data_IF_628809532325
#
_entry.id   IF_628809532325
#
_cell.length_a   1.000
_cell.length_b   1.000
_cell.length_c   1.000
_cell.angle_alpha   90.00
_cell.angle_beta   90.00
_cell.angle_gamma   90.00
#
_symmetry.space_group_name_H-M   'P 1'
#
loop_
_entity.id
_entity.type
_entity.pdbx_description
1 polymer ?
#
# COMPACT_ATOMS: atom_id res chain seq x y z
N UNK A 1 7.63 -10.68 -9.05
CA UNK A 1 7.20 -9.18 -8.86
C UNK A 1 7.75 -8.12 -9.55
N UNK A 2 7.39 -7.80 -10.58
CA UNK A 2 7.73 -6.32 -11.02
C UNK A 2 7.12 -4.90 -10.36
N UNK A 3 8.19 -4.23 -10.26
CA UNK A 3 7.11 -3.06 -9.45
C UNK A 3 7.27 -1.64 -10.11
N UNK A 4 6.96 -0.59 -10.39
CA UNK A 4 6.89 0.63 -11.00
C UNK A 4 6.30 1.36 -9.84
N UNK A 5 6.75 2.88 -9.81
CA UNK A 5 5.94 3.61 -9.66
C UNK A 5 6.21 5.29 -10.25
N UNK A 6 5.09 5.81 -10.80
CA UNK A 6 5.17 7.21 -11.25
C UNK A 6 4.68 8.17 -10.39
N UNK A 7 5.26 9.25 -10.63
CA UNK A 7 4.78 10.62 -9.71
C UNK A 7 4.83 11.11 -10.89
N UNK A 8 3.16 11.56 -11.41
CA UNK A 8 3.20 12.70 -12.11
C UNK A 8 2.05 14.21 -11.92
N UNK A 9 2.44 15.19 -11.99
CA UNK A 9 1.30 16.14 -11.77
C UNK A 9 0.39 16.32 -13.27
N UNK A 10 -1.00 15.92 -12.71
CA UNK A 10 -2.32 15.83 -13.22
C UNK A 10 -2.58 14.66 -14.36
N UNK A 11 -1.46 13.43 -14.09
CA UNK A 11 -2.30 12.43 -14.69
C UNK A 11 -3.16 11.37 -13.75
N UNK A 12 -4.48 11.10 -14.21
CA UNK A 12 -5.43 10.33 -13.41
C UNK A 12 -4.41 8.93 -12.79
N UNK A 13 -4.73 8.76 -12.00
CA UNK A 13 -4.61 6.98 -11.62
C UNK A 13 -4.29 5.83 -12.71
N UNK A 14 -5.70 6.01 -13.66
CA UNK A 14 -5.68 5.19 -14.50
C UNK A 14 -4.39 5.23 -15.47
N UNK A 15 -3.76 6.72 -15.99
CA UNK A 15 -2.78 7.02 -16.59
C UNK A 15 -1.54 6.18 -15.80
N UNK A 16 -1.41 6.94 -14.65
CA UNK A 16 0.14 6.33 -13.66
C UNK A 16 0.32 4.72 -14.18
N UNK A 17 -0.97 4.45 -13.62
CA UNK A 17 -0.58 2.44 -13.48
C UNK A 17 -0.37 2.15 -14.94
N UNK A 18 -0.76 2.61 -16.14
CA UNK A 18 -0.38 2.49 -17.39
C UNK A 18 1.53 2.58 -17.81
N UNK A 19 1.69 3.55 -17.25
CA UNK A 19 3.32 4.23 -16.70
C UNK A 19 4.17 3.35 -16.34
N UNK A 20 3.09 2.86 -14.99
CA UNK A 20 3.70 1.75 -14.52
C UNK A 20 3.96 0.23 -15.05
N UNK A 21 2.90 0.15 -15.69
CA UNK A 21 3.08 -1.00 -15.99
C UNK A 21 3.54 -1.00 -17.46
N UNK A 22 4.19 -0.02 -17.79
CA UNK A 22 5.53 0.14 -19.33
C UNK A 22 6.77 -0.37 -18.94
N UNK A 23 7.12 -0.37 -17.57
CA UNK A 23 8.29 -1.00 -17.31
C UNK A 23 8.52 -2.38 -16.91
N UNK A 24 7.04 -3.31 -17.28
CA UNK A 24 6.99 -5.12 -17.01
C UNK A 24 7.44 -5.17 -18.52
N UNK A 25 8.04 -6.16 -18.51
CA UNK A 25 8.43 -7.32 -19.38
C UNK A 25 7.44 -7.62 -20.02
N UNK A 26 6.73 -7.17 -21.40
CA UNK A 26 5.39 -7.23 -22.31
C UNK A 26 5.62 -9.11 -22.31
N UNK A 27 6.55 -9.57 -22.16
CA UNK A 27 6.39 -11.19 -22.37
C UNK A 27 5.61 -11.68 -21.02
N UNK A 28 6.43 -10.99 -19.87
CA UNK A 28 5.56 -11.51 -18.51
C UNK A 28 4.39 -11.03 -18.65
N UNK A 29 3.46 -9.68 -19.01
CA UNK A 29 2.40 -9.32 -19.04
C UNK A 29 1.64 -9.96 -20.37
N UNK A 30 1.91 -10.79 -21.42
CA UNK A 30 1.54 -11.62 -22.22
C UNK A 30 0.91 -12.96 -21.69
N UNK A 31 1.98 -13.36 -20.76
CA UNK A 31 1.39 -14.99 -19.94
C UNK A 31 0.68 -14.50 -18.99
N UNK A 32 0.51 -13.66 -18.35
CA UNK A 32 -0.43 -13.02 -17.23
C UNK A 32 -1.82 -12.52 -17.70
N UNK A 33 -1.57 -12.35 -19.04
CA UNK A 33 -3.04 -12.07 -19.81
C UNK A 33 -3.69 -13.39 -20.09
N UNK A 34 -2.59 -14.52 -21.10
CA UNK A 34 -3.44 -15.26 -20.87
C UNK A 34 -3.48 -16.54 -19.79
N UNK A 35 -2.99 -16.41 -18.54
CA UNK A 35 -3.18 -17.51 -17.55
C UNK A 35 -3.70 -16.55 -16.45
N UNK A 36 -4.41 -15.79 -16.21
CA UNK A 36 -4.76 -14.74 -15.04
C UNK A 36 -5.67 -15.50 -14.29
N UNK A 37 -5.54 -15.56 -13.17
CA UNK A 37 -6.64 -16.17 -12.19
C UNK A 37 -7.54 -14.66 -11.62
N UNK A 38 -7.04 -13.51 -11.33
CA UNK A 38 -7.80 -12.53 -10.88
C UNK A 38 -6.77 -10.99 -10.90
N UNK A 39 -7.33 -10.20 -11.06
CA UNK A 39 -6.65 -8.67 -10.81
C UNK A 39 -7.24 -7.73 -9.74
N UNK A 40 -6.50 -7.44 -9.11
CA UNK A 40 -6.84 -6.15 -7.87
C UNK A 40 -6.44 -5.03 -8.10
N UNK A 41 -7.18 -4.13 -8.04
CA UNK A 41 -6.61 -2.39 -8.37
C UNK A 41 -7.13 -1.87 -6.88
N UNK A 42 -6.47 -0.84 -6.78
CA UNK A 42 -6.17 -0.42 -5.01
C UNK A 42 -6.23 1.13 -5.16
N UNK A 43 -6.47 1.21 -4.08
CA UNK A 43 -6.43 2.65 -3.89
C UNK A 43 -6.80 3.33 -2.46
N UNK A 44 -6.59 4.41 -1.91
CA UNK A 44 -7.03 4.88 -0.86
C UNK A 44 -8.26 5.38 -1.02
N UNK A 45 -8.56 6.47 -2.41
CA UNK A 45 -9.94 6.96 -2.39
C UNK A 45 -10.52 6.37 -3.47
N UNK A 46 -11.64 7.07 -3.54
CA UNK A 46 -12.21 7.03 -5.05
C UNK A 46 -11.97 7.01 -6.41
N UNK A 47 -11.57 6.52 -7.20
CA UNK A 47 -11.17 6.29 -8.43
C UNK A 47 -12.19 6.43 -10.04
N UNK A 48 -12.37 7.39 -10.68
CA UNK A 48 -13.29 7.80 -11.33
C UNK A 48 -14.67 8.31 -11.41
N UNK A 49 -15.51 7.71 -12.25
CA UNK A 49 -16.91 7.91 -11.75
C UNK A 49 -17.79 7.01 -11.42
N UNK A 50 -19.01 7.62 -11.27
CA UNK A 50 -20.22 6.97 -10.50
C UNK A 50 -20.19 5.66 -12.07
N UNK A 51 -20.61 4.23 -11.61
CA UNK A 51 -20.72 3.36 -12.38
C UNK A 51 -19.77 2.68 -13.64
N UNK A 52 -18.28 3.54 -13.63
CA UNK A 52 -17.42 2.97 -13.40
C UNK A 52 -16.33 2.04 -13.29
N UNK A 53 -16.46 0.84 -14.13
CA UNK A 53 -15.72 -0.07 -13.56
C UNK A 53 -14.21 -0.15 -13.23
N UNK A 54 -13.86 0.76 -12.43
CA UNK A 54 -11.87 1.16 -12.82
C UNK A 54 -11.31 -0.33 -12.85
N UNK A 55 -11.68 -0.94 -11.64
CA UNK A 55 -10.62 -2.23 -11.58
C UNK A 55 -10.96 -3.19 -13.67
N UNK A 56 -11.77 -3.05 -13.75
CA UNK A 56 -11.97 -3.59 -15.28
C UNK A 56 -10.94 -3.22 -16.39
N UNK A 57 -11.26 -1.75 -16.32
CA UNK A 57 -10.65 -0.66 -17.16
C UNK A 57 -9.08 -0.73 -17.06
N UNK A 58 -8.42 -0.76 -15.65
CA UNK A 58 -7.00 -0.71 -15.62
C UNK A 58 -6.56 -2.31 -16.12
N UNK A 59 -7.41 -3.18 -15.57
CA UNK A 59 -6.91 -4.65 -16.11
C UNK A 59 -6.69 -4.87 -17.85
N UNK A 60 -8.26 -4.02 -18.19
CA UNK A 60 -7.88 -4.36 -19.76
C UNK A 60 -7.10 -3.48 -20.73
N UNK A 61 -6.37 -2.11 -19.93
CA UNK A 61 -5.06 -1.34 -20.40
C UNK A 61 -4.44 -2.16 -20.05
N UNK A 62 -3.23 -2.52 -19.04
CA UNK A 62 -2.55 -3.38 -19.15
C UNK A 62 -2.24 -5.09 -19.42
N UNK A 63 -3.26 -6.15 -19.33
CA UNK A 63 -3.31 -6.89 -20.17
C UNK A 63 -3.60 -7.28 -21.00
N UNK A 64 -5.07 -6.47 -22.21
CA UNK A 64 -5.70 -5.88 -23.25
C UNK A 64 -6.73 -6.83 -22.82
N UNK A 65 -7.49 -6.82 -23.55
CA UNK A 65 -8.94 -6.94 -24.12
C UNK A 65 -10.06 -8.43 -23.71
N UNK A 66 -8.54 -9.39 -23.99
CA UNK A 66 -8.68 -10.77 -23.67
C UNK A 66 -8.46 -11.31 -22.60
N UNK A 67 -8.06 -10.60 -21.54
CA UNK A 67 -7.40 -10.97 -20.36
C UNK A 67 -8.93 -11.27 -19.70
N UNK A 68 -9.52 -12.82 -18.52
CA UNK A 68 -10.53 -12.95 -18.12
C UNK A 68 -10.12 -12.88 -17.24
N UNK A 69 -9.68 -12.76 -16.18
CA UNK A 69 -9.28 -13.17 -14.48
C UNK A 69 -10.52 -12.12 -14.03
N UNK A 70 -10.56 -12.68 -12.36
CA UNK A 70 -11.87 -11.51 -11.96
C UNK A 70 -10.98 -10.29 -11.53
N UNK A 71 -11.78 -9.18 -12.08
CA UNK A 71 -10.98 -8.04 -11.68
C UNK A 71 -11.94 -7.45 -10.34
N UNK A 72 -11.41 -7.00 -9.06
CA UNK A 72 -11.58 -6.51 -7.90
C UNK A 72 -10.77 -5.26 -7.49
N UNK A 73 -11.66 -3.94 -7.05
CA UNK A 73 -11.27 -2.88 -6.54
C UNK A 73 -11.19 -3.20 -5.04
N UNK A 74 -10.23 -2.45 -4.50
CA UNK A 74 -9.76 -2.37 -3.19
C UNK A 74 -9.37 -1.55 -2.84
N UNK A 75 -10.39 -0.78 -1.35
CA UNK A 75 -10.32 0.57 -1.15
C UNK A 75 -10.07 0.07 0.56
N UNK A 76 -8.83 0.07 0.47
CA UNK A 76 -8.13 -0.03 2.39
C UNK A 76 -7.11 1.46 2.52
N UNK A 77 -7.34 2.24 2.29
CA UNK A 77 -6.28 3.37 2.54
C UNK A 77 -4.78 2.97 1.88
N UNK A 78 -3.79 3.60 3.10
CA UNK A 78 -2.40 3.12 2.31
C UNK A 78 -2.09 1.76 2.90
N UNK A 79 -3.22 0.88 3.11
CA UNK A 79 -2.51 -0.15 3.52
C UNK A 79 -3.42 -0.96 1.75
N UNK A 80 -4.00 -0.34 1.40
CA UNK A 80 -4.45 -1.31 -0.09
C UNK A 80 -3.78 -2.10 -0.94
N UNK A 81 -2.52 -1.43 -0.99
CA UNK A 81 -1.19 -2.26 -1.76
C UNK A 81 -0.97 -3.57 -1.65
N UNK A 82 -1.01 -3.32 -0.41
CA UNK A 82 -0.52 -4.60 0.77
C UNK A 82 -1.72 -5.67 0.94
N UNK A 83 -2.52 -5.28 0.73
CA UNK A 83 -4.17 -6.12 0.74
C UNK A 83 -4.11 -6.63 -0.56
N UNK A 84 -3.95 -6.08 -1.81
CA UNK A 84 -3.86 -6.44 -2.96
C UNK A 84 -2.70 -7.57 -3.16
N UNK A 85 -1.77 -7.45 -2.51
CA UNK A 85 -0.90 -8.72 -2.70
C UNK A 85 -0.62 -9.86 -2.04
N UNK A 86 -1.14 -9.62 -0.98
CA UNK A 86 -2.26 -10.73 0.21
C UNK A 86 -3.16 -11.46 -0.65
N UNK A 87 -4.01 -10.58 -0.90
CA UNK A 87 -5.62 -11.58 -1.75
C UNK A 87 -5.28 -12.18 -3.01
N UNK A 88 -4.09 -11.49 -3.60
CA UNK A 88 -3.71 -12.12 -4.77
C UNK A 88 -2.77 -13.57 -4.78
N UNK A 89 -1.84 -12.92 -3.86
CA UNK A 89 -1.30 -14.59 -2.88
C UNK A 89 -1.73 -15.47 -2.62
N UNK A 90 -3.12 -15.01 -1.65
CA UNK A 90 -4.26 -15.91 -1.51
C UNK A 90 -5.12 -16.87 -2.47
N UNK A 91 -5.63 -16.12 -3.60
CA UNK A 91 -5.93 -16.31 -4.80
C UNK A 91 -5.00 -17.28 -5.67
N UNK A 92 -3.70 -17.24 -5.64
CA UNK A 92 -2.82 -18.21 -6.44
C UNK A 92 -2.76 -19.37 -5.58
N UNK A 93 -2.40 -19.35 -3.91
CA UNK A 93 -2.24 -20.73 -3.03
C UNK A 93 -3.98 -21.54 -3.25
N UNK A 94 -4.91 -20.70 -3.27
CA UNK A 94 -6.33 -21.33 -3.49
C UNK A 94 -6.21 -22.09 -4.24
N UNK A 95 -5.99 -22.24 -5.76
CA UNK A 95 -5.48 -23.00 -7.20
C UNK A 95 -7.03 -22.43 -7.89
N UNK A 96 -6.89 -21.34 -8.26
CA UNK A 96 -7.79 -20.77 -8.73
C UNK A 96 -7.55 -21.04 -9.93
N UNK A 97 -8.35 -21.05 -11.39
CA UNK A 97 -7.87 -21.16 -12.80
C UNK A 97 -7.14 -20.22 -12.68
N UNK A 98 -5.97 -20.33 -13.18
CA UNK A 98 -4.81 -19.46 -13.49
C UNK A 98 -3.50 -19.28 -12.91
N UNK A 99 -2.31 -19.03 -13.32
CA UNK A 99 -0.87 -18.76 -12.84
C UNK A 99 -0.34 -17.79 -12.23
N UNK A 100 -1.32 -16.70 -12.68
CA UNK A 100 -0.70 -15.36 -12.33
C UNK A 100 -2.13 -14.33 -12.16
N UNK A 101 -1.80 -13.22 -11.46
CA UNK A 101 -2.23 -12.33 -10.60
C UNK A 101 -1.79 -11.24 -10.56
N UNK A 102 -2.57 -9.82 -11.19
CA UNK A 102 -2.35 -8.86 -11.20
C UNK A 102 -2.34 -7.92 -9.93
N UNK A 103 -1.35 -7.13 -9.63
CA UNK A 103 -1.94 -6.08 -8.48
C UNK A 103 -1.40 -4.79 -8.96
N UNK A 104 -2.09 -3.63 -9.16
CA UNK A 104 -2.21 -2.53 -9.40
C UNK A 104 -2.77 -1.73 -8.24
N UNK A 105 -2.46 -0.28 -8.42
CA UNK A 105 -3.03 0.57 -7.44
C UNK A 105 -1.93 2.26 -7.69
N UNK A 106 -2.69 2.92 -6.95
CA UNK A 106 -1.90 4.44 -7.18
C UNK A 106 -2.79 5.15 -6.33
N UNK A 107 -2.87 6.35 -6.18
CA UNK A 107 -3.91 7.59 -5.48
C UNK A 107 -3.36 8.83 -6.11
N UNK A 108 -3.95 9.59 -6.65
CA UNK A 108 -3.52 11.26 -7.07
C UNK A 108 -4.14 11.47 -5.89
N UNK A 109 -2.97 12.71 -5.05
CA UNK A 109 -3.71 13.62 -4.23
C UNK A 109 -3.73 14.87 -4.14
N UNK A 110 -4.33 15.20 -5.69
CA UNK A 110 -5.12 16.14 -6.39
C UNK A 110 -5.67 17.05 -5.31
N UNK A 111 -6.88 16.42 -4.26
CA UNK A 111 -7.95 16.68 -3.37
C UNK A 111 -7.65 17.02 -2.30
N UNK A 112 -6.24 17.29 -2.37
CA UNK A 112 -5.37 17.56 -0.76
C UNK A 112 -4.77 18.96 -1.15
N UNK A 113 -5.03 19.77 -0.77
CA UNK A 113 -4.21 20.83 -0.65
C UNK A 113 -3.45 20.43 0.65
N UNK A 114 -1.84 20.01 -0.46
CA UNK A 114 -0.83 19.80 0.18
C UNK A 114 -0.17 20.25 1.23
N UNK A 115 -0.18 21.43 1.34
CA UNK A 115 -0.01 22.78 2.91
C UNK A 115 -0.78 22.03 3.64
N UNK A 116 -2.05 22.38 3.58
CA UNK A 116 -3.06 22.04 5.10
C UNK A 116 -2.86 21.19 5.44
N UNK A 117 -2.29 20.47 4.29
CA UNK A 117 -1.82 18.00 4.65
C UNK A 117 -0.85 18.30 5.59
N UNK A 118 0.08 18.97 5.29
CA UNK A 118 1.66 19.35 6.20
C UNK A 118 1.63 19.93 7.13
N UNK A 119 0.62 20.99 7.74
CA UNK A 119 0.25 21.81 8.55
C UNK A 119 -0.52 21.38 9.52
N UNK A 120 -1.36 19.96 9.23
CA UNK A 120 -2.39 19.30 10.21
C UNK A 120 -1.93 18.73 11.31
N UNK A 121 -2.10 18.83 12.39
CA UNK A 121 -1.80 17.91 13.44
C UNK A 121 -1.95 16.43 13.50
N UNK A 122 -3.12 16.46 12.99
CA UNK A 122 -3.29 14.93 12.92
C UNK A 122 -2.67 13.87 12.18
N UNK A 123 -1.96 14.86 10.89
CA UNK A 123 -1.27 14.10 9.79
C UNK A 123 0.23 14.41 10.06
N UNK A 124 0.78 15.05 11.10
CA UNK A 124 2.16 15.52 12.02
C UNK A 124 3.47 16.09 10.77
N UNK A 125 2.77 16.78 9.41
CA UNK A 125 3.41 17.31 8.44
C UNK A 125 4.03 15.83 7.38
N UNK A 126 3.15 15.07 7.43
CA UNK A 126 3.79 14.24 6.34
C UNK A 126 2.99 14.92 5.31
N UNK A 127 3.74 14.46 3.83
CA UNK A 127 3.31 15.22 2.62
C UNK A 127 2.78 13.91 1.73
N UNK A 128 1.93 14.17 0.93
CA UNK A 128 1.09 13.24 0.17
C UNK A 128 1.85 13.08 -0.92
N UNK A 129 2.55 12.61 -1.54
CA UNK A 129 2.53 12.55 -3.40
C UNK A 129 1.75 11.53 -3.98
N UNK A 130 1.53 11.96 -5.19
CA UNK A 130 1.14 10.96 -6.36
C UNK A 130 1.60 10.01 -6.80
N UNK A 131 1.33 8.74 -6.76
CA UNK A 131 1.69 7.68 -7.20
C UNK A 131 1.30 6.70 -7.50
N UNK A 132 1.51 5.40 -8.41
CA UNK A 132 0.77 4.49 -8.87
C UNK A 132 2.07 3.54 -9.02
N UNK A 133 1.32 2.05 -8.93
CA UNK A 133 2.13 0.92 -9.10
C UNK A 133 1.69 -0.15 -10.19
N UNK A 134 2.28 -1.16 -10.76
CA UNK A 134 2.11 -2.13 -10.55
C UNK A 134 2.95 -3.50 -11.20
N UNK A 135 2.32 -4.71 -10.49
CA UNK A 135 3.07 -5.92 -10.12
C UNK A 135 2.39 -7.02 -10.30
N UNK A 136 3.14 -8.23 -11.21
CA UNK A 136 2.56 -9.16 -11.55
C UNK A 136 3.57 -10.24 -9.87
N UNK A 137 1.62 -11.30 -9.73
CA UNK A 137 2.48 -12.48 -9.08
C UNK A 137 2.26 -13.42 -9.98
N UNK A 138 3.15 -14.81 -9.85
CA UNK A 138 2.70 -15.80 -10.30
C UNK A 138 3.02 -16.81 -9.24
N UNK A 139 3.01 -18.78 -9.35
CA UNK A 139 3.13 -19.62 -8.70
C UNK A 139 4.81 -20.35 -8.78
N UNK A 140 5.58 -19.92 -10.15
CA UNK A 140 6.52 -20.41 -10.42
C UNK A 140 7.87 -19.40 -9.99
N UNK A 141 7.94 -18.70 -10.87
CA UNK A 141 9.43 -17.47 -10.24
C UNK A 141 9.17 -16.10 -10.35
N UNK A 142 9.84 -15.46 -9.77
CA UNK A 142 10.06 -14.05 -9.59
C UNK A 142 11.70 -13.53 -8.99
N UNK A 143 11.65 -12.12 -8.09
CA UNK A 143 13.01 -11.86 -7.59
C UNK A 143 12.54 -11.79 -6.31
N UNK A 144 11.51 -12.25 -5.78
CA UNK A 144 11.40 -12.47 -4.46
C UNK A 144 10.06 -12.78 -4.44
N UNK A 145 9.90 -14.00 -3.41
CA UNK A 145 8.86 -14.84 -2.79
C UNK A 145 8.31 -14.40 -1.66
N UNK A 146 7.36 -14.71 -1.31
CA UNK A 146 6.54 -14.23 -0.08
C UNK A 146 6.34 -15.59 0.58
N UNK A 147 6.72 -15.10 1.61
CA UNK A 147 6.78 -16.58 2.84
C UNK A 147 5.65 -16.28 3.78
N UNK A 148 5.03 -15.16 3.68
CA UNK A 148 4.26 -14.97 4.91
C UNK A 148 3.54 -13.75 4.48
N UNK A 149 2.66 -13.40 4.84
CA UNK A 149 1.02 -12.51 5.18
C UNK A 149 0.84 -12.31 6.13
N UNK A 150 0.32 -11.07 7.24
CA UNK A 150 -0.61 -10.87 7.67
C UNK A 150 -1.35 -9.85 7.63
N UNK A 151 -2.35 -9.40 8.31
CA UNK A 151 -3.63 -8.42 8.31
C UNK A 151 -4.33 -8.17 9.02
N UNK A 152 -4.45 -7.31 9.96
CA UNK A 152 -5.29 -6.61 11.30
C UNK A 152 -6.12 -5.49 11.59
N UNK A 153 -6.83 -5.22 11.48
CA UNK A 153 -8.15 -4.64 11.73
C UNK A 153 -8.28 -3.64 13.43
N UNK A 154 -8.33 -2.12 13.31
CA UNK A 154 -8.84 -2.09 14.75
C UNK A 154 -10.07 -1.60 14.77
N UNK A 155 -11.26 -1.79 14.40
CA UNK A 155 -12.26 -1.71 14.25
C UNK A 155 -13.27 -0.55 14.78
N UNK A 156 -12.94 -0.32 15.78
CA UNK A 156 -13.21 0.94 16.42
C UNK A 156 -12.73 2.44 15.92
N UNK A 157 -12.07 2.13 15.45
CA UNK A 157 -11.18 3.72 14.61
C UNK A 157 -12.13 4.22 13.51
N UNK A 158 -12.81 3.07 13.31
CA UNK A 158 -13.75 3.60 11.94
C UNK A 158 -14.76 4.61 12.65
N UNK A 159 -15.01 4.44 13.43
CA UNK A 159 -16.23 5.59 14.49
C UNK A 159 -16.01 6.88 14.19
N UNK A 160 -15.05 6.93 14.73
CA UNK A 160 -14.09 8.60 14.63
C UNK A 160 -13.89 9.23 13.16
N UNK A 161 -13.84 7.72 11.83
CA UNK A 161 -14.10 8.77 10.60
C UNK A 161 -15.10 8.83 9.90
N UNK A 162 -16.16 8.71 10.57
CA UNK A 162 -17.95 9.18 10.25
C UNK A 162 -18.05 9.87 10.74
N UNK A 163 -18.69 10.76 9.46
CA UNK A 163 -19.85 11.92 9.67
C UNK A 163 -20.90 11.43 10.59
N UNK A 164 -21.61 12.25 11.31
CA UNK A 164 -22.55 12.41 11.77
C UNK A 164 -23.46 13.20 10.72
N UNK A 165 -22.93 13.91 10.19
CA UNK A 165 -24.07 14.59 9.40
C UNK A 165 -24.57 13.72 8.51
N UNK A 166 -25.52 13.46 8.29
CA UNK A 166 -26.85 12.89 7.31
C UNK A 166 -26.37 13.35 6.00
N UNK A 167 -25.42 13.09 5.45
CA UNK A 167 -24.69 13.52 4.20
C UNK A 167 -25.58 12.31 3.56
N UNK A 168 -26.57 12.22 2.66
CA UNK A 168 -27.28 11.37 1.82
C UNK A 168 -26.71 10.83 1.04
N UNK A 169 -26.52 9.39 0.73
CA UNK A 169 -26.20 9.04 -0.46
C UNK A 169 -25.03 9.53 -1.42
N UNK A 170 -26.35 10.31 -1.74
CA UNK A 170 -25.91 11.46 -3.00
C UNK A 170 -25.24 12.43 -3.01
N UNK A 171 -24.31 12.66 -1.73
CA UNK A 171 -23.02 14.03 -1.77
C UNK A 171 -21.77 12.84 -2.16
N UNK A 172 -21.26 12.41 -2.91
CA UNK A 172 -20.03 12.25 -3.62
C UNK A 172 -18.80 13.07 -3.18
N UNK A 173 -19.25 14.21 -2.71
CA UNK A 173 -18.42 15.54 -2.33
C UNK A 173 -16.94 14.69 -1.27
N UNK A 174 -16.12 14.88 -1.83
CA UNK A 174 -14.94 14.09 -0.79
C UNK A 174 -14.75 15.40 0.00
N UNK A 175 -15.26 15.10 1.43
CA UNK A 175 -14.49 15.84 2.38
C UNK A 175 -13.49 16.48 2.57
N UNK A 176 -12.86 17.63 2.63
CA UNK A 176 -11.97 18.52 2.52
C UNK A 176 -11.09 18.11 3.98
N UNK A 177 -10.16 18.09 4.07
CA UNK A 177 -9.07 17.90 5.28
C UNK A 177 -9.62 18.48 6.85
N UNK A 178 -9.98 19.11 6.17
CA UNK A 178 -10.46 20.50 7.24
C UNK A 178 -11.59 19.50 8.23
N UNK A 179 -13.00 18.75 7.25
CA UNK A 179 -13.58 18.26 7.84
C UNK A 179 -13.64 16.45 8.23
N UNK A 180 -12.33 16.45 7.78
CA UNK A 180 -11.98 14.78 8.04
C UNK A 180 -11.30 15.58 9.97
N UNK A 181 -10.72 16.66 9.83
CA UNK A 181 -10.16 17.05 11.05
C UNK A 181 -11.45 17.42 11.86
N UNK A 182 -12.01 18.14 11.79
CA UNK A 182 -13.37 18.48 12.26
C UNK A 182 -14.06 17.28 12.85
N UNK A 183 -13.97 15.72 12.23
CA UNK A 183 -14.75 14.53 12.68
C UNK A 183 -13.92 13.87 13.93
N UNK A 184 -12.73 13.89 13.88
CA UNK A 184 -12.11 13.60 14.73
C UNK A 184 -12.11 14.48 15.97
N UNK A 185 -11.90 15.98 16.18
CA UNK A 185 -12.15 16.80 16.88
C UNK A 185 -13.69 16.54 18.06
N UNK A 186 -15.16 16.01 16.72
CA UNK A 186 -15.98 15.71 17.60
C UNK A 186 -16.10 14.60 18.24
N UNK A 187 -15.53 13.82 17.56
CA UNK A 187 -15.67 12.46 18.26
C UNK A 187 -14.68 12.77 19.24
N UNK A 188 -13.45 13.21 19.52
CA UNK A 188 -12.67 13.23 20.83
C UNK A 188 -13.86 14.27 22.00
N UNK A 189 -14.20 15.36 21.88
CA UNK A 189 -15.42 15.47 22.36
C UNK A 189 -16.26 15.43 23.02
N UNK A 190 -16.85 14.17 22.27
CA UNK A 190 -18.24 13.73 22.64
C UNK A 190 -17.05 11.90 23.08
N UNK A 191 -16.01 11.45 23.28
CA UNK A 191 -15.93 10.60 24.00
C UNK A 191 -14.19 11.05 24.05
N UNK A 192 -14.10 12.00 25.20
CA UNK A 192 -12.66 12.29 26.10
C UNK A 192 -11.53 11.63 26.04
N UNK A 193 -10.37 11.86 25.30
CA UNK A 193 -9.72 10.78 25.85
C UNK A 193 -9.31 9.56 24.42
N UNK A 194 -10.80 9.37 23.79
CA UNK A 194 -11.20 7.86 22.84
C UNK A 194 -9.96 7.91 21.61
N UNK A 195 -9.21 9.25 21.64
CA UNK A 195 -8.56 9.44 20.20
C UNK A 195 -6.85 8.96 20.79
N UNK A 196 -6.47 9.08 21.61
CA UNK A 196 -5.51 8.76 22.37
C UNK A 196 -5.49 6.95 22.34
N UNK A 197 -6.83 6.58 23.21
CA UNK A 197 -6.71 5.02 23.33
C UNK A 197 -6.51 4.23 22.17
N UNK A 198 -7.39 4.79 21.05
CA UNK A 198 -7.65 4.63 19.64
C UNK A 198 -6.34 4.78 18.88
N UNK A 199 -5.47 5.27 19.24
CA UNK A 199 -3.98 5.66 18.58
C UNK A 199 -3.49 4.54 19.17
N UNK A 200 -3.40 4.25 20.60
CA UNK A 200 -2.40 3.23 20.91
C UNK A 200 -2.54 2.43 20.41
N UNK A 201 -4.66 1.90 20.53
CA UNK A 201 -5.01 0.55 20.52
C UNK A 201 -4.37 0.16 18.44
N UNK A 202 -4.34 0.98 17.71
CA UNK A 202 -4.11 0.64 16.61
C UNK A 202 -2.80 0.64 16.38
N UNK A 203 -1.39 1.09 17.39
CA UNK A 203 0.05 1.08 17.20
C UNK A 203 0.11 -0.57 17.16
N UNK A 204 -0.61 -1.24 18.44
CA UNK A 204 -0.55 -2.54 19.10
C UNK A 204 -1.08 -3.24 18.37
N UNK A 205 -2.16 -2.60 17.24
CA UNK A 205 -2.40 -3.43 16.00
C UNK A 205 -1.60 -4.04 14.93
N UNK A 206 -0.72 -2.67 14.52
CA UNK A 206 0.35 -2.73 13.96
C UNK A 206 1.92 -3.33 14.41
N UNK A 207 2.32 -3.11 15.56
CA UNK A 207 3.17 -4.09 16.23
C UNK A 207 2.15 -5.59 15.95
N UNK A 208 1.65 -5.90 16.66
CA UNK A 208 0.93 -7.83 16.37
C UNK A 208 0.99 -7.88 14.89
N UNK A 209 0.45 -7.00 13.83
CA UNK A 209 0.54 -7.48 12.20
C UNK A 209 2.16 -7.87 11.76
N UNK A 210 2.80 -7.21 12.27
CA UNK A 210 4.59 -7.56 11.79
C UNK A 210 5.03 -8.59 12.76
N UNK A 211 4.55 -8.48 14.25
CA UNK A 211 5.35 -9.53 14.30
C UNK A 211 4.23 -11.17 14.03
N UNK A 212 2.94 -11.12 13.79
CA UNK A 212 2.47 -12.59 13.35
C UNK A 212 3.20 -13.07 11.93
N UNK A 213 3.43 -11.53 11.01
CA UNK A 213 4.03 -11.58 9.69
C UNK A 213 5.19 -12.83 10.11
N UNK A 214 5.98 -12.70 10.93
CA UNK A 214 7.09 -13.68 10.59
C UNK A 214 7.04 -14.71 11.66
N UNK A 215 6.04 -14.72 12.44
CA UNK A 215 6.06 -16.07 13.81
C UNK A 215 5.06 -16.84 13.09
N UNK A 216 4.35 -16.55 11.50
CA UNK A 216 3.46 -17.85 11.30
C UNK A 216 4.48 -18.35 9.95
N UNK A 217 6.04 -18.22 9.91
CA UNK A 217 6.97 -18.84 9.14
C UNK A 217 8.04 -19.19 10.56
N UNK A 218 7.75 -19.69 11.77
CA UNK A 218 9.00 -19.60 12.47
C UNK A 218 10.20 -19.02 12.81
N UNK A 219 10.04 -17.75 12.26
CA UNK A 219 11.56 -17.29 12.31
C UNK A 219 11.12 -16.19 13.48
N UNK A 220 12.36 -15.78 14.14
CA UNK A 220 12.71 -14.94 14.47
C UNK A 220 13.11 -13.63 14.16
N UNK A 221 12.49 -12.50 15.19
CA UNK A 221 13.14 -10.83 14.48
C UNK A 221 14.58 -10.62 14.37
N UNK A 222 15.68 -11.55 14.83
CA UNK A 222 16.79 -10.78 14.15
C UNK A 222 17.23 -11.80 12.60
N UNK A 223 16.59 -12.03 12.37
CA UNK A 223 16.26 -13.54 11.48
C UNK A 223 15.69 -12.42 9.85
N UNK A 224 15.17 -11.47 10.49
CA UNK A 224 14.90 -10.44 9.71
C UNK A 224 15.91 -9.29 9.08
N UNK A 225 16.00 -9.67 7.67
CA UNK A 225 17.22 -8.23 7.86
C UNK A 225 16.76 -6.88 7.43
N UNK A 226 16.23 -6.59 6.85
CA UNK A 226 15.59 -5.59 6.55
C UNK A 226 13.59 -5.41 6.72
N UNK A 227 13.82 -3.77 7.82
CA UNK A 227 12.25 -3.26 7.56
C UNK A 227 11.73 -2.00 6.90
N UNK A 228 10.87 -2.50 6.17
CA UNK A 228 10.22 -1.54 5.09
C UNK A 228 9.09 -1.20 4.98
N UNK A 229 8.76 -0.04 6.11
CA UNK A 229 7.54 0.08 6.28
C UNK A 229 7.22 0.96 5.21
N UNK A 230 5.33 1.68 5.27
CA UNK A 230 5.22 3.09 5.33
C UNK A 230 5.70 4.14 5.95
N UNK A 231 5.78 4.92 4.70
CA UNK A 231 6.63 6.19 5.11
C UNK A 231 5.56 7.44 6.16
N UNK A 232 6.07 7.46 7.35
CA UNK A 232 4.79 8.11 8.65
C UNK A 232 5.89 8.84 9.13
N UNK A 233 5.46 10.32 9.03
CA UNK A 233 6.35 11.45 9.76
C UNK A 233 5.68 11.35 11.31
N UNK A 234 6.72 11.56 12.08
CA UNK A 234 7.98 12.06 12.36
C UNK A 234 8.46 10.27 12.11
N UNK A 235 9.89 10.40 11.89
CA UNK A 235 10.57 9.09 11.76
C UNK A 235 10.11 8.36 13.45
N UNK A 236 10.25 8.98 13.84
CA UNK A 236 10.07 8.52 15.37
C UNK A 236 9.23 7.26 15.40
N UNK A 237 7.70 7.61 14.53
CA UNK A 237 6.52 6.57 14.59
C UNK A 237 7.17 5.05 14.24
N UNK A 238 7.91 5.12 12.90
CA UNK A 238 8.35 4.14 12.59
C UNK A 238 9.37 3.47 12.85
N UNK A 239 10.03 4.01 14.30
CA UNK A 239 11.34 3.52 14.33
C UNK A 239 10.74 2.81 15.74
N UNK A 240 9.54 3.79 16.73
CA UNK A 240 9.07 2.72 17.84
C UNK A 240 8.22 1.58 17.43
N UNK A 241 7.56 1.82 15.99
CA UNK A 241 7.05 0.40 15.50
C UNK A 241 7.85 -0.70 15.48
N UNK A 242 8.98 -0.71 15.01
CA UNK A 242 10.26 -1.43 14.28
C UNK A 242 10.62 -1.98 15.69
N UNK A 243 11.23 -0.93 16.72
CA UNK A 243 11.53 -1.33 18.06
C UNK A 243 10.66 -2.11 18.93
N UNK A 244 9.26 -1.72 18.55
CA UNK A 244 8.41 -2.78 19.47
C UNK A 244 8.13 -4.15 18.48
N UNK A 245 8.54 -3.99 17.09
CA UNK A 245 8.09 -5.23 16.66
C UNK A 245 9.89 -5.99 16.63
N UNK A 246 10.49 -5.35 17.45
CA UNK A 246 11.80 -6.23 18.32
C UNK A 246 12.90 -6.55 16.48
N UNK A 247 12.28 -5.49 15.62
CA UNK A 247 12.87 -5.24 13.97
C UNK A 247 14.36 -3.46 13.83
N UNK A 248 14.87 -4.15 13.03
CA UNK A 248 16.22 -3.18 13.08
C UNK A 248 15.62 -1.65 11.90
N UNK A 249 15.30 -1.01 12.23
CA UNK A 249 15.18 0.20 10.84
C UNK A 249 15.87 0.13 9.57
N UNK A 250 15.51 0.22 8.35
CA UNK A 250 16.18 0.35 7.70
C UNK A 250 16.98 1.81 7.04
N UNK A 251 18.24 1.83 7.37
CA UNK A 251 19.35 2.98 7.02
C UNK A 251 18.71 3.94 6.12
N UNK A 252 18.59 5.15 6.24
CA UNK A 252 18.54 6.02 5.03
C UNK A 252 16.88 5.64 3.94
N UNK A 253 16.23 5.05 4.91
CA UNK A 253 14.66 4.71 4.12
C UNK A 253 13.85 5.56 4.44
N UNK A 254 14.06 6.35 5.37
CA UNK A 254 13.04 7.79 5.67
C UNK A 254 13.01 9.05 5.41
N UNK A 255 15.03 8.81 4.76
CA UNK A 255 15.70 10.23 4.35
C UNK A 255 15.38 10.15 2.89
N UNK A 256 15.20 9.04 2.32
CA UNK A 256 14.84 8.51 0.58
C UNK A 256 13.02 8.77 0.90
N UNK A 257 12.11 8.19 1.66
CA UNK A 257 10.91 8.60 1.50
C UNK A 257 10.42 10.02 1.41
N UNK A 258 11.41 10.65 2.36
CA UNK A 258 10.53 12.12 2.71
C UNK A 258 11.00 13.03 1.47
N UNK A 259 11.71 12.66 0.28
CA UNK A 259 11.84 13.12 -0.64
C UNK A 259 10.88 13.26 -1.61
N UNK A 260 9.64 12.52 -1.79
CA UNK A 260 8.44 12.02 -2.54
C UNK A 260 7.36 12.58 -1.41
N UNK A 261 7.26 12.00 0.04
CA UNK A 261 6.24 12.40 0.93
C UNK A 261 5.56 10.74 1.07
N UNK A 262 4.28 10.34 1.64
CA UNK A 262 3.67 9.34 1.40
C UNK A 262 3.08 9.35 0.41
N UNK A 263 3.42 8.15 -0.11
CA UNK A 263 2.60 7.78 -1.74
C UNK A 263 1.54 6.05 -1.05
N UNK A 264 0.55 6.87 -0.10
CA UNK A 264 -0.13 5.96 0.15
C UNK A 264 0.30 4.17 0.03
N UNK A 265 -1.16 3.66 -0.73
CA UNK A 265 -1.07 2.55 -1.28
C UNK A 265 0.56 1.64 -2.63
N UNK A 266 1.23 2.55 -2.21
CA UNK A 266 2.12 2.74 -3.55
C UNK A 266 3.66 2.67 -2.61
N UNK A 267 3.56 2.86 -1.33
CA UNK A 267 4.93 3.10 -0.11
C UNK A 267 5.88 1.86 -0.44
N UNK A 268 4.77 0.87 -0.27
CA UNK A 268 5.36 -0.94 -0.25
C UNK A 268 6.42 -1.28 -1.40
N UNK A 269 6.29 -0.66 -2.40
CA UNK A 269 6.82 -0.60 -3.44
C UNK A 269 8.02 0.36 -4.05
N UNK A 270 7.87 1.48 -3.31
CA UNK A 270 9.06 2.19 -3.74
C UNK A 270 9.99 2.03 -2.59
N UNK A 271 9.60 1.36 -1.77
CA UNK A 271 10.84 1.34 -0.41
C UNK A 271 11.46 0.05 -0.92
N UNK A 272 10.64 -1.13 -1.41
CA UNK A 272 11.36 -2.26 -2.06
C UNK A 272 12.15 -1.87 -3.06
N UNK A 273 12.28 -0.81 -3.77
CA UNK A 273 12.44 -0.25 -5.14
C UNK A 273 14.13 0.72 -4.46
N UNK A 274 13.87 1.09 -3.24
CA UNK A 274 15.07 1.78 -2.84
C UNK A 274 16.16 0.57 -2.18
N UNK A 275 15.61 -0.66 -1.33
CA UNK A 275 16.32 -1.49 -0.97
C UNK A 275 16.93 -2.14 -2.05
N UNK A 276 16.13 -2.43 -2.98
CA UNK A 276 16.84 -3.58 -4.22
C UNK A 276 18.08 -2.33 -5.39
N UNK A 277 17.69 -1.11 -5.39
CA UNK A 277 18.45 -0.65 -6.34
C UNK A 277 19.79 0.12 -5.59
N UNK A 278 19.67 0.47 -4.81
CA UNK A 278 21.05 0.50 -3.88
C UNK A 278 21.95 -0.80 -3.64
N UNK A 279 21.25 -1.60 -3.69
CA UNK A 279 22.04 -2.93 -2.82
C UNK A 279 22.24 -2.66 -1.45
N UNK A 280 20.81 -2.64 -0.91
CA UNK A 280 20.97 -2.69 0.53
C UNK A 280 20.43 -3.94 0.58
N UNK A 281 19.14 -4.12 -0.07
CA UNK A 281 18.78 -6.01 0.26
C UNK A 281 19.82 -6.72 -1.30
N UNK A 282 19.97 -7.58 -0.64
CA UNK A 282 20.72 -8.95 -1.53
C UNK A 282 19.96 -10.37 -1.94
N UNK A 283 20.50 -10.81 -2.07
CA UNK A 283 19.70 -12.35 -2.74
C UNK A 283 19.96 -13.07 -1.16
N UNK A 284 18.63 -13.64 -0.99
CA UNK A 284 18.85 -14.30 0.31
C UNK A 284 18.12 -13.53 1.85
N UNK A 285 17.79 -12.51 1.14
CA UNK A 285 17.93 -11.30 2.76
C UNK A 285 16.03 -11.57 2.64
N UNK A 286 16.04 -11.56 4.05
CA UNK A 286 14.34 -11.35 4.05
C UNK A 286 13.68 -9.64 4.58
N UNK A 287 12.77 -9.09 3.80
CA UNK A 287 12.32 -7.79 4.00
C UNK A 287 11.17 -8.14 4.37
N UNK A 288 10.63 -7.39 5.47
CA UNK A 288 9.49 -6.95 5.74
C UNK A 288 8.86 -6.13 5.80
N UNK A 289 7.97 -5.88 4.29
CA UNK A 289 7.45 -5.16 4.04
C UNK A 289 6.07 -4.75 4.89
N UNK A 290 5.70 -3.52 5.65
CA UNK A 290 4.91 -3.07 6.00
C UNK A 290 3.71 -1.97 5.55
N UNK A 291 2.78 -1.81 5.80
CA UNK A 291 1.84 -0.59 5.53
C UNK A 291 0.23 -0.18 6.68
N UNK A 292 0.46 0.85 7.42
CA UNK A 292 -0.76 1.30 8.11
C UNK A 292 -1.77 2.17 7.37
N UNK A 293 -3.20 1.92 7.55
CA UNK A 293 -4.12 2.51 7.17
C UNK A 293 -5.29 3.19 7.96
N UNK A 294 -5.25 4.41 8.21
CA UNK A 294 -6.24 5.46 9.08
C UNK A 294 -6.43 4.92 9.89
N UNK A 295 -5.95 4.56 10.95
CA UNK A 295 -5.52 4.27 12.61
C UNK A 295 -6.94 2.31 12.43
N UNK A 296 -7.16 1.86 11.42
CA UNK A 296 -7.74 0.88 11.21
C UNK A 296 -7.52 -0.22 10.93
N UNK A 297 -6.68 0.18 9.80
CA UNK A 297 -6.38 -1.27 9.13
C UNK A 297 -4.58 -1.35 9.34
N UNK A 298 -3.78 -2.59 8.94
CA UNK A 298 -2.53 -3.05 8.72
C UNK A 298 -2.16 -4.10 8.10
N UNK A 299 -1.28 -4.15 7.70
CA UNK A 299 -1.03 -5.50 6.37
C UNK A 299 0.67 -5.24 6.73
N UNK A 300 1.29 -6.59 6.67
CA UNK A 300 2.92 -6.85 6.32
C UNK A 300 2.64 -8.06 5.55
N UNK A 301 3.75 -8.31 4.58
CA UNK A 301 3.98 -8.96 4.05
C UNK A 301 5.70 -8.95 4.35
N UNK A 302 6.05 -10.71 4.78
CA UNK A 302 7.70 -11.22 4.43
C UNK A 302 8.03 -11.30 2.97
N UNK A 303 8.78 -10.88 2.46
CA UNK A 303 9.57 -11.67 1.19
C UNK A 303 11.10 -12.03 1.16
N UNK A 304 11.50 -12.87 0.80
CA UNK A 304 12.82 -13.31 0.52
C UNK A 304 13.29 -13.13 -1.19
N UNK A 305 14.14 -12.17 -0.98
CA UNK A 305 15.05 -12.00 -2.31
C UNK A 305 15.01 -12.67 -3.19
N UNK A 306 14.87 -13.27 -4.13
CA UNK A 306 15.13 -14.61 -4.67
C UNK A 306 16.51 -14.43 -5.88
N UNK A 307 16.06 -13.33 -6.54
CA UNK A 307 16.97 -12.87 -7.35
C UNK A 307 17.67 -11.21 -7.56
N UNK A 308 19.15 -11.07 -7.69
CA UNK A 308 19.26 -9.35 -8.07
C UNK A 308 18.95 -8.81 -8.95
N UNK A 309 17.41 -7.30 -8.93
CA UNK A 309 17.28 -7.00 -10.11
C UNK A 309 17.22 -5.27 -9.90
N UNK A 310 17.33 -4.50 -10.43
CA UNK A 310 17.27 -3.07 -10.73
C UNK A 310 15.41 -3.06 -11.14
N UNK A 311 14.68 -2.58 -10.02
CA UNK A 311 13.19 -1.98 -9.89
C UNK A 311 12.85 -0.60 -10.61
N UNK A 312 12.68 -0.53 -11.82
CA UNK A 312 11.75 0.56 -12.58
C UNK A 312 11.40 1.70 -10.88
N UNK A 313 11.63 2.66 -11.09
CA UNK A 313 11.06 3.85 -10.43
C UNK A 313 11.26 4.99 -11.10
N UNK A 314 10.27 5.34 -12.14
CA UNK A 314 9.97 6.73 -12.71
C UNK A 314 9.59 7.81 -11.63
N UNK A 315 10.25 9.01 -11.37
CA UNK A 315 10.12 9.99 -10.89
C UNK A 315 9.81 11.01 -11.67
N UNK A 316 8.70 11.85 -11.92
CA UNK A 316 8.39 13.61 -12.32
C UNK A 316 9.12 14.34 -11.57
N UNK A 317 10.34 14.97 -12.11
CA UNK A 317 10.92 16.19 -11.63
C UNK A 317 9.88 17.48 -11.27
#
# INVERSE_FOLDING_TARGET
>A
MHLSSAAAEMASVHEMVELAADHIDPALLSEASAGLAASFHCGSMYQGEHFWPVQNSVQQSVLGRNSAGAATEIRQFCSGGLYGVMLADAVLQAGWAGDYALVTGGDSNFFFDRHDYASNPVTEGSLMGDSAFCTVLNRHDGFARILSVAANSYNPAADMMRSRADRGIDDPSFPGLAEWTARFEAYDRAHPGAAADIGMASFQTAVRTVTECYRRVDLEPDEIDWFAPSFIEPARVTDTLAKHALLRPTPGLHEFAATFGHLTVSDFGVNLAYLMNNGIAEVGDLVMLFTAGNFVNSAAVLIRIEKAVTLPLTMSA
#
